data_IF_863990473493
#
_entry.id   IF_863990473493
#
_cell.length_a   1.000
_cell.length_b   1.000
_cell.length_c   1.000
_cell.angle_alpha   90.00
_cell.angle_beta   90.00
_cell.angle_gamma   90.00
#
_symmetry.space_group_name_H-M   'P 1'
#
loop_
_entity.id
_entity.type
_entity.pdbx_description
1 polymer ?
#
# COMPACT_ATOMS: atom_id res chain seq x y z
N UNK A 1 -2.40 46.99 6.98
CA UNK A 1 -2.97 45.87 7.44
C UNK A 1 -2.82 44.72 7.04
N UNK A 2 -3.08 43.51 8.11
CA UNK A 2 -2.42 42.32 8.52
C UNK A 2 -3.40 41.49 7.14
N UNK A 3 -2.41 40.09 6.87
CA UNK A 3 -3.62 38.87 6.57
C UNK A 3 -4.74 39.12 8.04
N UNK A 4 -6.03 38.91 7.55
CA UNK A 4 -6.72 38.62 8.71
C UNK A 4 -7.48 37.15 8.75
N UNK A 5 -6.90 36.79 7.78
CA UNK A 5 -7.28 35.61 8.02
C UNK A 5 -6.06 34.28 7.57
N UNK A 6 -5.88 32.61 8.76
CA UNK A 6 -4.90 32.02 8.25
C UNK A 6 -5.08 31.76 6.83
N UNK A 7 -3.79 31.66 5.97
CA UNK A 7 -3.84 30.71 4.55
C UNK A 7 -4.26 29.74 4.71
N UNK A 8 -5.32 28.98 3.58
CA UNK A 8 -5.54 27.86 3.45
C UNK A 8 -5.05 26.85 2.43
N UNK A 9 -5.89 26.66 1.03
CA UNK A 9 -5.02 25.84 0.00
C UNK A 9 -4.16 27.24 -0.72
N UNK A 10 -3.38 26.64 -1.25
CA UNK A 10 -3.33 27.70 -2.61
C UNK A 10 -3.79 27.82 -3.79
N UNK A 11 -4.00 29.02 -4.47
CA UNK A 11 -5.18 29.41 -5.43
C UNK A 11 -4.11 28.89 -6.73
N UNK A 12 -4.80 28.66 -7.42
CA UNK A 12 -4.03 28.15 -8.74
C UNK A 12 -4.08 29.03 -10.21
N UNK A 13 -4.21 29.28 -11.15
CA UNK A 13 -4.46 29.28 -12.22
C UNK A 13 -4.15 28.19 -13.31
N UNK A 14 -4.98 27.18 -13.31
CA UNK A 14 -5.26 26.19 -13.94
C UNK A 14 -5.45 26.50 -15.73
N UNK A 15 -4.93 25.70 -16.35
CA UNK A 15 -4.55 25.95 -17.95
C UNK A 15 -5.02 24.27 -18.26
N UNK A 16 -5.61 24.13 -19.22
CA UNK A 16 -6.14 22.80 -19.76
C UNK A 16 -5.23 22.37 -20.94
N UNK A 17 -4.28 21.06 -20.48
CA UNK A 17 -3.20 20.14 -20.97
C UNK A 17 -3.96 19.77 -22.05
N UNK A 18 -5.15 19.47 -22.33
CA UNK A 18 -5.94 18.90 -23.35
C UNK A 18 -6.54 19.41 -24.53
N UNK A 19 -6.46 20.96 -24.20
CA UNK A 19 -6.72 22.17 -25.41
C UNK A 19 -5.65 22.65 -25.74
N UNK A 20 -5.38 22.30 -27.48
CA UNK A 20 -4.13 23.10 -27.98
C UNK A 20 -4.84 24.62 -28.07
N UNK A 21 -4.33 25.44 -28.23
CA UNK A 21 -2.95 25.70 -28.11
C UNK A 21 -2.24 26.09 -26.66
N UNK A 22 -3.19 25.77 -25.89
CA UNK A 22 -2.68 26.11 -24.28
C UNK A 22 -2.04 25.07 -23.99
N UNK A 23 -1.43 23.86 -25.04
CA UNK A 23 -0.36 22.94 -24.77
C UNK A 23 0.98 23.37 -24.83
N UNK A 24 0.73 24.70 -25.75
CA UNK A 24 2.19 25.16 -25.70
C UNK A 24 2.86 25.53 -24.62
N UNK A 25 4.00 25.30 -24.03
CA UNK A 25 4.75 25.93 -22.74
C UNK A 25 5.11 27.30 -22.95
N UNK A 26 4.77 27.65 -24.48
CA UNK A 26 5.51 29.39 -24.38
C UNK A 26 4.41 29.68 -24.11
N UNK A 27 3.40 29.91 -25.01
CA UNK A 27 1.71 30.15 -23.93
C UNK A 27 1.89 30.06 -22.50
N UNK A 28 2.22 28.84 -21.73
CA UNK A 28 1.83 28.70 -20.49
C UNK A 28 3.00 30.00 -19.68
N UNK A 29 4.33 29.64 -20.41
CA UNK A 29 4.69 31.28 -20.12
C UNK A 29 4.63 32.55 -19.80
N UNK A 30 4.04 32.61 -20.92
CA UNK A 30 3.68 34.67 -21.43
C UNK A 30 2.41 33.96 -20.50
N UNK A 31 1.46 33.42 -20.23
CA UNK A 31 0.82 33.63 -19.60
C UNK A 31 0.93 34.12 -18.36
N UNK A 32 1.91 33.13 -17.44
CA UNK A 32 2.52 33.20 -16.16
C UNK A 32 3.38 34.47 -15.91
N UNK A 33 4.08 35.12 -16.77
CA UNK A 33 4.36 36.85 -16.94
C UNK A 33 2.92 37.59 -17.20
N UNK A 34 2.27 37.27 -17.54
CA UNK A 34 0.91 38.55 -18.09
C UNK A 34 -0.11 38.21 -16.58
N UNK A 35 0.03 37.66 -15.35
CA UNK A 35 -0.34 37.62 -14.45
C UNK A 35 -0.05 39.18 -13.36
N UNK A 36 -1.01 39.79 -13.13
CA UNK A 36 -0.61 41.17 -11.85
C UNK A 36 -0.47 40.37 -10.58
N UNK A 37 0.41 39.57 -10.18
CA UNK A 37 -0.10 38.77 -8.67
C UNK A 37 -0.33 39.63 -7.59
N UNK A 38 0.74 40.49 -7.87
CA UNK A 38 0.71 42.23 -6.47
C UNK A 38 -0.55 42.47 -6.44
N UNK A 39 -1.17 42.74 -7.65
CA UNK A 39 -2.56 43.36 -7.80
C UNK A 39 -3.43 42.76 -7.48
N UNK A 40 -3.64 41.05 -8.00
CA UNK A 40 -4.73 40.01 -7.88
C UNK A 40 -4.78 40.34 -6.00
N UNK A 41 -3.86 40.33 -5.28
CA UNK A 41 -3.65 40.09 -3.89
C UNK A 41 -3.98 41.57 -3.03
N UNK A 42 -3.79 42.89 -3.75
CA UNK A 42 -3.96 43.88 -2.57
C UNK A 42 -5.43 44.55 -3.64
N UNK A 43 -5.80 44.30 -4.56
CA UNK A 43 -6.92 45.17 -5.29
C UNK A 43 -8.18 44.42 -5.40
N UNK A 44 -7.90 43.01 -5.40
CA UNK A 44 -9.19 42.41 -5.53
C UNK A 44 -9.15 41.04 -4.30
N UNK A 45 -8.27 41.15 -3.18
CA UNK A 45 -7.95 40.36 -2.32
C UNK A 45 -8.05 41.29 -1.19
N UNK A 46 -8.00 42.07 -1.47
CA UNK A 46 -8.03 43.00 -0.04
C UNK A 46 -6.75 43.07 0.99
N UNK A 47 -5.45 41.94 0.75
CA UNK A 47 -4.80 41.89 0.93
C UNK A 47 -5.15 40.87 2.42
N UNK A 48 -6.24 40.09 2.10
CA UNK A 48 -6.61 38.51 2.78
C UNK A 48 -5.30 37.99 3.04
N UNK A 49 -4.77 37.98 2.39
CA UNK A 49 -3.63 37.17 2.27
C UNK A 49 -2.22 37.11 1.49
N UNK A 50 -1.00 36.35 1.44
CA UNK A 50 -0.24 37.32 0.37
C UNK A 50 0.10 35.95 -0.55
N UNK A 51 0.75 36.29 -1.86
CA UNK A 51 1.41 36.16 -2.73
C UNK A 51 2.18 34.88 -2.20
N UNK A 52 1.25 33.53 -3.21
CA UNK A 52 2.00 32.11 -3.44
C UNK A 52 3.60 32.31 -3.95
N UNK A 53 4.31 31.59 -3.19
CA UNK A 53 5.46 30.73 -3.75
C UNK A 53 5.25 30.17 -5.53
N UNK A 54 6.32 30.31 -6.52
CA UNK A 54 5.95 29.82 -7.63
C UNK A 54 5.96 28.37 -7.95
N UNK A 55 6.06 27.54 -6.54
CA UNK A 55 5.52 26.47 -6.56
C UNK A 55 4.85 25.82 -5.56
N UNK A 56 4.40 24.48 -5.40
CA UNK A 56 2.84 24.33 -4.79
C UNK A 56 3.55 24.15 -3.37
N UNK A 57 3.88 25.14 -2.78
CA UNK A 57 4.63 24.61 -1.30
C UNK A 57 4.11 26.10 -0.61
N UNK A 58 3.61 26.28 0.55
CA UNK A 58 2.80 27.18 1.60
C UNK A 58 4.34 27.37 2.32
N UNK A 59 4.98 28.71 1.89
CA UNK A 59 5.68 29.24 2.72
C UNK A 59 5.57 30.00 3.68
N UNK A 60 4.58 30.55 3.92
CA UNK A 60 3.93 30.88 5.32
C UNK A 60 4.12 30.40 6.33
N UNK A 61 4.45 28.64 6.28
CA UNK A 61 4.57 27.96 7.17
C UNK A 61 6.30 27.48 7.02
N UNK A 62 7.20 27.51 8.10
CA UNK A 62 8.57 27.31 8.43
C UNK A 62 8.46 25.63 8.51
N UNK A 63 7.77 24.89 8.68
CA UNK A 63 7.69 23.65 8.43
C UNK A 63 7.52 23.06 6.45
N UNK A 64 6.74 23.90 6.09
CA UNK A 64 6.74 23.72 4.95
C UNK A 64 7.63 24.29 3.75
N UNK A 65 7.92 25.44 4.12
CA UNK A 65 8.59 26.57 3.32
C UNK A 65 10.26 26.03 3.32
N UNK A 66 11.28 25.04 4.23
CA UNK A 66 11.90 24.23 4.35
C UNK A 66 12.05 23.30 3.06
N UNK A 67 11.16 23.23 2.53
CA UNK A 67 11.10 21.97 1.56
C UNK A 67 11.24 22.86 0.05
N UNK A 68 11.41 24.10 -0.01
CA UNK A 68 11.70 24.79 -1.12
C UNK A 68 13.15 25.09 -1.67
N UNK A 69 13.31 24.65 -3.15
CA UNK A 69 14.44 24.92 -3.49
C UNK A 69 14.60 26.35 -4.16
N UNK A 70 15.22 27.08 -3.56
CA UNK A 70 15.27 28.47 -4.29
C UNK A 70 16.14 29.22 -5.03
N UNK A 71 16.80 27.93 -5.13
CA UNK A 71 17.72 27.90 -6.27
C UNK A 71 17.16 27.85 -7.89
N UNK A 72 16.45 26.51 -8.07
CA UNK A 72 15.12 26.04 -8.59
C UNK A 72 14.08 27.58 -8.78
N UNK A 73 13.64 28.18 -7.90
CA UNK A 73 12.80 29.13 -8.30
C UNK A 73 13.62 30.60 -8.57
N UNK A 74 14.74 31.06 -8.23
CA UNK A 74 15.15 31.59 -9.24
C UNK A 74 15.96 31.37 -10.72
N UNK A 75 16.10 30.08 -10.80
CA UNK A 75 16.48 29.81 -12.45
C UNK A 75 15.42 29.88 -13.17
N UNK A 76 14.36 28.99 -12.39
CA UNK A 76 12.70 29.38 -13.48
C UNK A 76 11.98 30.31 -13.04
N UNK A 77 12.64 31.23 -12.26
CA UNK A 77 11.56 33.22 -11.64
C UNK A 77 11.02 33.64 -13.12
N UNK A 78 9.54 33.48 -12.72
CA UNK A 78 8.61 34.39 -13.26
C UNK A 78 7.63 35.54 -12.60
N UNK A 79 8.15 36.78 -13.80
CA UNK A 79 7.40 38.02 -12.82
C UNK A 79 5.87 38.07 -13.13
N UNK A 80 5.29 39.56 -12.95
CA UNK A 80 4.87 40.15 -13.74
C UNK A 80 5.75 41.07 -14.56
N UNK A 81 5.40 40.79 -15.78
CA UNK A 81 6.25 41.64 -17.27
C UNK A 81 5.59 41.65 -18.53
N UNK A 82 4.44 42.51 -18.53
CA UNK A 82 3.54 42.09 -20.05
C UNK A 82 5.17 42.73 -21.28
N UNK A 83 6.26 43.00 -21.23
CA UNK A 83 6.89 43.09 -22.02
C UNK A 83 7.71 41.74 -22.22
N UNK A 84 8.32 41.04 -21.57
CA UNK A 84 8.69 40.17 -21.38
C UNK A 84 7.59 38.95 -21.67
N UNK A 85 6.40 39.02 -21.59
CA UNK A 85 5.82 37.98 -22.07
C UNK A 85 5.04 37.97 -23.66
N UNK A 86 5.16 39.33 -24.32
CA UNK A 86 5.19 39.64 -25.89
C UNK A 86 6.47 38.95 -26.28
N UNK A 87 7.79 39.27 -25.58
CA UNK A 87 8.69 38.77 -26.24
C UNK A 87 8.87 37.11 -26.01
N UNK A 88 8.14 36.43 -25.20
CA UNK A 88 8.71 35.46 -25.26
C UNK A 88 7.63 34.25 -26.32
N UNK A 89 6.44 35.22 -26.73
CA UNK A 89 5.38 34.76 -27.63
C UNK A 89 6.06 35.26 -28.76
N UNK A 90 6.96 36.32 -29.11
CA UNK A 90 7.67 36.60 -30.19
C UNK A 90 8.80 35.73 -30.92
N UNK A 91 9.31 35.58 -29.69
CA UNK A 91 10.36 34.32 -29.93
C UNK A 91 9.91 32.86 -30.26
N UNK A 92 9.03 32.42 -29.92
CA UNK A 92 8.36 31.58 -30.63
C UNK A 92 8.17 31.52 -31.77
N UNK A 93 7.63 32.68 -32.24
CA UNK A 93 6.93 32.63 -33.33
C UNK A 93 5.54 32.75 -32.99
N UNK A 94 4.89 32.86 -32.21
CA UNK A 94 3.39 33.19 -31.95
C UNK A 94 3.32 34.29 -31.91
N UNK A 95 3.14 35.21 -33.15
CA UNK A 95 2.71 36.62 -33.64
C UNK A 95 1.52 37.03 -34.57
N UNK A 96 1.10 38.12 -34.61
CA UNK A 96 -0.05 38.14 -35.19
C UNK A 96 0.00 38.77 -36.31
N UNK A 97 -0.21 37.77 -37.51
CA UNK A 97 -0.17 37.54 -38.77
C UNK A 97 -0.83 38.43 -39.83
N UNK A 98 -1.83 38.97 -39.44
CA UNK A 98 -3.09 39.46 -40.39
C UNK A 98 -3.80 41.11 -39.28
N UNK A 99 -3.03 41.26 -38.66
CA UNK A 99 -3.15 42.96 -37.96
C UNK A 99 -4.57 42.91 -37.44
N UNK A 100 -5.43 41.72 -36.67
CA UNK A 100 -6.68 41.37 -36.25
C UNK A 100 -6.17 41.89 -34.65
N UNK A 101 -5.19 41.85 -33.78
CA UNK A 101 -4.62 42.29 -32.34
C UNK A 101 -4.50 40.51 -31.56
N UNK A 102 -5.13 39.68 -32.67
CA UNK A 102 -4.34 38.17 -31.64
C UNK A 102 -3.28 38.04 -32.58
N UNK A 103 -2.66 36.81 -31.87
CA UNK A 103 -1.74 36.13 -32.01
C UNK A 103 -2.02 34.43 -32.61
N UNK A 104 -1.17 34.28 -33.75
CA UNK A 104 -1.42 33.36 -34.24
C UNK A 104 -0.48 32.27 -34.01
N UNK A 105 -0.62 31.14 -34.06
CA UNK A 105 0.58 29.70 -33.75
C UNK A 105 1.45 29.71 -35.22
N UNK A 106 3.28 30.04 -35.13
CA UNK A 106 3.45 29.33 -35.76
C UNK A 106 3.56 28.57 -37.06
N UNK A 107 2.37 27.85 -37.19
CA UNK A 107 2.05 27.10 -38.34
C UNK A 107 0.68 27.61 -38.87
N UNK A 108 0.47 28.64 -38.36
CA UNK A 108 -1.12 29.23 -38.59
C UNK A 108 -2.17 29.26 -37.95
N UNK A 109 -2.49 27.90 -36.93
CA UNK A 109 -3.53 28.09 -35.84
C UNK A 109 -3.64 29.28 -35.36
N UNK A 110 -4.97 29.64 -35.50
CA UNK A 110 -5.65 31.12 -34.72
C UNK A 110 -5.61 30.32 -32.90
N UNK A 111 -4.95 31.34 -32.14
CA UNK A 111 -5.11 31.23 -30.76
C UNK A 111 -7.20 30.89 -30.27
N UNK A 112 -7.32 31.80 -31.09
CA UNK A 112 -9.21 31.30 -30.89
C UNK A 112 -9.41 32.41 -29.62
N UNK A 113 -10.62 32.81 -29.04
CA UNK A 113 -11.21 33.29 -27.82
C UNK A 113 -10.81 31.89 -26.56
N UNK A 114 -9.87 32.31 -25.58
CA UNK A 114 -9.84 31.34 -24.26
C UNK A 114 -11.30 32.18 -23.24
N UNK A 115 -11.62 31.45 -22.52
CA UNK A 115 -12.39 31.54 -21.60
C UNK A 115 -11.59 31.54 -19.92
N UNK A 116 -11.90 32.49 -19.21
CA UNK A 116 -11.25 32.36 -18.13
C UNK A 116 -12.31 32.36 -16.68
N UNK A 117 -12.39 31.42 -15.79
CA UNK A 117 -13.47 31.21 -15.48
C UNK A 117 -13.93 30.87 -13.97
N UNK A 118 -14.67 31.19 -13.15
CA UNK A 118 -15.04 30.93 -11.64
C UNK A 118 -16.45 30.87 -11.33
N UNK A 119 -17.05 30.76 -10.50
CA UNK A 119 -18.50 30.59 -10.42
C UNK A 119 -19.29 31.87 -9.80
N UNK A 120 -20.18 32.19 -10.27
CA UNK A 120 -20.60 33.85 -10.32
C UNK A 120 -20.95 34.04 -9.25
N UNK A 121 -20.68 34.92 -8.35
CA UNK A 121 -20.81 35.71 -6.95
C UNK A 121 -19.28 35.89 -6.18
N UNK A 122 -18.57 34.94 -6.60
CA UNK A 122 -17.18 35.10 -6.04
C UNK A 122 -16.53 36.27 -7.10
N UNK A 123 -17.21 37.11 -6.44
CA UNK A 123 -16.63 38.30 -6.79
C UNK A 123 -15.08 38.87 -6.63
N UNK A 124 -14.37 38.79 -5.89
CA UNK A 124 -13.16 39.03 -5.51
C UNK A 124 -12.55 38.64 -6.69
N UNK A 125 -12.60 36.82 -7.01
CA UNK A 125 -12.16 35.86 -7.78
C UNK A 125 -12.49 35.90 -9.24
N UNK A 126 -13.52 36.95 -9.57
CA UNK A 126 -14.25 37.30 -10.67
C UNK A 126 -13.25 38.66 -11.03
N UNK A 127 -12.81 39.31 -10.58
CA UNK A 127 -12.13 40.92 -10.48
C UNK A 127 -10.77 40.08 -10.59
N UNK A 128 -10.69 38.95 -10.40
CA UNK A 128 -8.98 38.75 -10.88
C UNK A 128 -9.30 38.41 -12.23
N UNK A 129 -10.37 37.32 -12.47
CA UNK A 129 -10.00 36.91 -13.81
C UNK A 129 -10.21 38.00 -14.91
N UNK A 130 -11.29 39.23 -14.25
CA UNK A 130 -10.60 40.26 -15.20
C UNK A 130 -9.71 40.88 -15.38
N UNK A 131 -8.86 41.05 -14.47
CA UNK A 131 -7.85 41.67 -14.48
C UNK A 131 -6.66 40.69 -15.59
N UNK A 132 -6.40 39.64 -15.21
CA UNK A 132 -6.16 38.27 -16.09
C UNK A 132 -6.31 38.61 -17.69
N UNK A 133 -7.59 38.48 -17.72
CA UNK A 133 -8.20 38.49 -18.97
C UNK A 133 -7.48 39.54 -19.95
N UNK A 134 -7.28 40.92 -19.03
CA UNK A 134 -7.33 42.01 -19.46
C UNK A 134 -5.61 41.83 -20.00
N UNK A 135 -5.00 41.60 -18.87
CA UNK A 135 -3.41 41.39 -19.68
C UNK A 135 -3.50 40.78 -20.67
N UNK A 136 -4.23 39.40 -20.98
CA UNK A 136 -3.56 38.68 -21.67
C UNK A 136 -4.62 38.74 -23.11
N UNK A 137 -5.44 39.79 -23.14
CA UNK A 137 -5.69 40.64 -24.41
C UNK A 137 -4.45 41.65 -25.23
N UNK A 138 -3.72 42.50 -23.88
CA UNK A 138 -2.72 43.50 -24.07
C UNK A 138 -1.68 42.62 -24.94
N UNK A 139 -1.22 41.53 -24.26
CA UNK A 139 -0.09 40.41 -25.55
C UNK A 139 -0.46 39.58 -26.57
N UNK A 140 -2.05 40.07 -26.88
CA UNK A 140 -2.73 39.30 -28.40
C UNK A 140 -2.72 38.34 -27.91
N UNK A 141 -3.53 37.60 -26.38
CA UNK A 141 -4.44 36.61 -26.18
C UNK A 141 -5.48 36.45 -26.08
N UNK A 142 -6.32 36.33 -26.96
CA UNK A 142 -7.66 36.62 -26.74
C UNK A 142 -8.39 35.67 -25.16
N UNK A 143 -8.58 36.45 -24.65
CA UNK A 143 -9.46 35.93 -23.50
C UNK A 143 -10.59 36.48 -22.87
N UNK A 144 -11.77 35.87 -22.53
CA UNK A 144 -12.96 36.54 -21.71
C UNK A 144 -13.10 35.71 -20.80
N UNK A 145 -13.82 36.58 -19.91
CA UNK A 145 -14.24 36.16 -18.60
C UNK A 145 -15.90 35.23 -18.67
N UNK A 146 -16.11 34.06 -18.19
CA UNK A 146 -17.14 33.66 -18.05
C UNK A 146 -17.66 33.55 -16.52
N UNK A 147 -18.27 33.41 -15.67
CA UNK A 147 -18.51 32.97 -14.71
C UNK A 147 -20.49 32.48 -14.64
N UNK A 148 -20.22 31.21 -14.64
CA UNK A 148 -21.56 30.26 -14.56
C UNK A 148 -21.92 30.29 -13.30
N UNK A 149 -22.97 29.43 -12.87
CA UNK A 149 -23.01 29.04 -11.04
C UNK A 149 -22.20 28.02 -10.87
N UNK A 150 -22.03 27.57 -9.42
CA UNK A 150 -21.11 27.01 -8.98
C UNK A 150 -21.44 25.13 -9.69
N UNK A 151 -22.14 24.96 -9.76
CA UNK A 151 -22.61 23.54 -10.13
C UNK A 151 -21.77 23.11 -12.08
N UNK A 152 -22.16 24.43 -12.55
CA UNK A 152 -22.04 24.42 -13.65
C UNK A 152 -20.33 24.54 -14.20
N UNK A 153 -19.48 25.34 -13.30
CA UNK A 153 -18.51 25.72 -13.08
C UNK A 153 -17.37 24.24 -12.39
N UNK A 154 -18.27 23.84 -11.96
CA UNK A 154 -17.71 22.61 -11.38
C UNK A 154 -17.36 21.32 -12.24
N UNK A 155 -18.57 21.26 -12.99
CA UNK A 155 -18.81 20.35 -13.63
C UNK A 155 -17.51 20.27 -14.45
N UNK A 156 -17.46 21.57 -15.40
CA UNK A 156 -16.85 21.74 -16.20
C UNK A 156 -15.03 21.81 -15.92
N UNK A 157 -14.88 21.76 -14.24
CA UNK A 157 -13.40 22.34 -14.09
C UNK A 157 -13.54 20.25 -13.74
N UNK A 158 -14.04 19.76 -13.08
CA UNK A 158 -13.78 18.58 -12.89
C UNK A 158 -14.07 17.17 -14.35
N UNK A 159 -14.49 17.83 -15.25
CA UNK A 159 -14.49 17.20 -17.35
C UNK A 159 -13.07 17.91 -17.58
N UNK A 160 -12.45 18.79 -17.16
CA UNK A 160 -11.52 19.17 -17.87
C UNK A 160 -11.94 19.84 -19.23
N UNK A 161 -13.10 20.52 -19.49
CA UNK A 161 -13.97 21.69 -20.19
C UNK A 161 -14.09 23.13 -20.37
N UNK A 162 -12.66 23.49 -19.45
CA UNK A 162 -12.66 24.35 -19.20
C UNK A 162 -11.52 25.31 -20.36
N UNK A 163 -11.12 26.11 -20.04
CA UNK A 163 -9.59 26.54 -20.67
C UNK A 163 -8.56 27.12 -19.88
N UNK A 164 -8.79 28.34 -19.27
CA UNK A 164 -8.55 28.80 -17.84
C UNK A 164 -9.68 28.96 -16.51
N UNK A 165 -8.98 28.26 -15.60
CA UNK A 165 -9.86 28.35 -14.53
C UNK A 165 -8.97 28.90 -12.73
N UNK A 166 -9.83 29.57 -12.23
CA UNK A 166 -8.93 29.86 -10.57
C UNK A 166 -9.67 28.47 -9.96
N UNK A 167 -8.61 27.67 -9.29
CA UNK A 167 -9.41 26.86 -8.33
C UNK A 167 -8.45 26.69 -7.35
N UNK A 168 -8.49 25.91 -6.19
CA UNK A 168 -7.52 25.20 -4.70
C UNK A 168 -7.36 23.66 -5.77
N UNK A 169 -6.41 23.79 -4.49
CA UNK A 169 -5.44 22.34 -4.73
C UNK A 169 -5.33 21.86 -3.29
N UNK A 170 -4.59 21.11 -3.51
CA UNK A 170 -4.73 19.75 -1.55
C UNK A 170 -4.49 20.98 -0.65
N UNK A 171 -4.24 21.88 -0.44
CA UNK A 171 -3.83 22.54 0.68
C UNK A 171 -3.06 22.06 2.19
N UNK A 172 -3.29 22.71 3.12
CA UNK A 172 -2.66 22.32 4.48
C UNK A 172 -2.60 21.16 4.89
N UNK A 173 -1.96 20.12 5.30
CA UNK A 173 -2.30 19.31 5.72
C UNK A 173 -0.88 18.45 6.16
N UNK A 174 -0.85 17.21 7.15
CA UNK A 174 0.51 16.61 7.79
C UNK A 174 1.33 15.98 6.92
N UNK A 175 1.07 15.97 5.49
CA UNK A 175 1.72 15.48 3.75
C UNK A 175 2.53 16.49 3.25
N UNK A 176 1.23 18.07 3.37
CA UNK A 176 2.25 18.72 2.48
C UNK A 176 3.72 18.84 2.76
N UNK A 177 4.20 18.91 1.75
CA UNK A 177 3.97 19.36 0.48
C UNK A 177 3.36 18.53 -0.68
N UNK A 178 3.59 17.19 -0.47
CA UNK A 178 3.56 16.15 -1.17
C UNK A 178 2.07 16.01 -1.92
N UNK A 179 0.91 15.92 -0.88
CA UNK A 179 -0.46 16.47 -1.12
C UNK A 179 -0.68 17.16 -2.59
N UNK A 180 -0.30 18.74 -2.26
CA UNK A 180 0.02 19.89 -3.35
C UNK A 180 0.17 19.02 -4.51
N UNK A 181 1.30 18.73 -4.46
CA UNK A 181 2.23 18.25 -5.76
C UNK A 181 1.55 17.20 -6.23
N UNK A 182 0.66 16.08 -5.64
CA UNK A 182 0.22 14.86 -6.18
C UNK A 182 -1.32 14.98 -6.15
N UNK A 183 -1.96 16.26 -5.87
CA UNK A 183 -3.32 17.00 -6.27
C UNK A 183 -2.96 17.86 -7.71
N UNK A 184 -1.91 18.09 -7.92
CA UNK A 184 -1.74 18.89 -9.60
C UNK A 184 -1.34 17.60 -10.42
N UNK A 185 -0.02 17.71 -10.36
CA UNK A 185 0.94 16.74 -11.79
C UNK A 185 0.60 15.46 -11.54
N UNK A 186 -0.17 14.58 -10.58
CA UNK A 186 0.11 13.10 -10.82
C UNK A 186 -1.23 12.71 -11.59
N UNK A 187 -0.61 12.06 -12.49
CA UNK A 187 -1.60 11.31 -13.96
C UNK A 187 -2.86 10.26 -13.43
N UNK A 188 -2.34 9.49 -12.48
CA UNK A 188 -3.19 8.53 -11.81
C UNK A 188 -4.67 9.21 -11.23
N UNK A 189 -4.80 10.68 -10.96
CA UNK A 189 -6.27 11.39 -10.34
C UNK A 189 -6.65 11.92 -11.74
N UNK A 190 -6.55 11.69 -12.90
CA UNK A 190 -6.92 12.13 -14.06
C UNK A 190 -7.64 11.21 -15.34
N UNK A 191 -8.18 11.98 -16.27
CA UNK A 191 -7.77 10.79 -17.41
C UNK A 191 -8.97 11.63 -18.77
N UNK A 192 -9.98 11.03 -19.35
CA UNK A 192 -10.09 11.64 -20.52
C UNK A 192 -11.28 12.79 -20.56
N UNK A 193 -10.83 13.88 -21.25
CA UNK A 193 -11.52 15.01 -21.31
C UNK A 193 -13.16 14.81 -21.65
N UNK A 194 -14.38 15.13 -20.70
CA UNK A 194 -15.64 14.94 -20.75
C UNK A 194 -16.02 13.72 -19.92
N UNK A 195 -14.88 13.13 -18.61
CA UNK A 195 -15.63 12.37 -18.10
C UNK A 195 -14.80 12.93 -15.90
N UNK A 196 -15.66 12.46 -15.68
CA UNK A 196 -15.59 13.22 -13.75
C UNK A 196 -14.27 12.47 -13.54
N UNK A 197 -13.52 13.53 -13.21
CA UNK A 197 -12.11 13.17 -12.56
C UNK A 197 -12.13 14.27 -11.12
N UNK A 198 -12.80 14.07 -10.15
CA UNK A 198 -13.03 15.13 -8.49
C UNK A 198 -11.91 15.15 -8.30
N UNK A 199 -10.73 14.14 -8.31
CA UNK A 199 -9.94 13.98 -7.41
C UNK A 199 -8.52 14.63 -7.42
N UNK A 200 -8.10 15.41 -8.33
CA UNK A 200 -6.60 16.22 -9.09
C UNK A 200 -6.80 16.13 -10.34
N UNK A 201 -5.67 16.74 -10.74
CA UNK A 201 -5.14 16.99 -11.93
C UNK A 201 -6.35 17.20 -12.80
N UNK A 202 -6.62 19.12 -12.66
CA UNK A 202 -7.77 19.49 -13.53
C UNK A 202 -7.63 19.60 -14.80
N UNK A 203 -6.39 20.18 -14.70
CA UNK A 203 -5.61 20.84 -15.96
C UNK A 203 -5.53 19.69 -17.38
N UNK A 204 -5.22 18.05 -16.76
CA UNK A 204 -5.10 17.14 -17.33
C UNK A 204 -3.72 16.95 -17.71
N UNK A 205 -2.79 17.28 -17.21
CA UNK A 205 -1.50 17.06 -17.61
C UNK A 205 -0.74 16.03 -17.07
N UNK A 206 -0.20 15.19 -17.94
CA UNK A 206 0.10 13.76 -18.38
C UNK A 206 1.56 13.96 -18.72
N UNK A 207 2.17 13.48 -17.36
CA UNK A 207 3.42 12.72 -17.23
C UNK A 207 3.84 11.86 -16.08
N UNK A 208 4.51 10.80 -16.73
CA UNK A 208 4.42 10.01 -16.17
C UNK A 208 6.02 9.95 -15.23
N UNK A 209 6.48 10.64 -15.31
CA UNK A 209 7.98 10.41 -14.84
C UNK A 209 7.89 11.08 -13.27
N UNK A 210 6.52 11.43 -12.89
CA UNK A 210 6.39 11.97 -11.41
C UNK A 210 5.82 10.80 -10.75
N UNK A 211 5.22 10.02 -10.97
CA UNK A 211 4.39 8.43 -10.59
C UNK A 211 5.76 8.27 -9.34
N UNK A 212 6.86 7.87 -10.17
CA UNK A 212 8.50 7.19 -9.61
C UNK A 212 8.31 7.97 -7.94
N UNK A 213 8.69 9.16 -8.40
CA UNK A 213 8.50 10.15 -7.10
C UNK A 213 7.70 10.72 -5.88
N UNK A 214 6.28 10.53 -6.42
CA UNK A 214 5.28 10.87 -5.73
C UNK A 214 5.42 9.80 -4.99
N UNK A 215 5.33 8.53 -5.37
CA UNK A 215 5.39 6.92 -4.66
C UNK A 215 6.67 6.92 -3.69
N UNK A 216 7.76 7.69 -3.92
CA UNK A 216 9.04 7.11 -3.69
C UNK A 216 9.22 8.29 -2.13
N UNK A 217 8.83 9.17 -2.42
CA UNK A 217 8.63 10.77 -1.40
C UNK A 217 7.39 10.04 -0.30
N UNK A 218 6.55 9.35 -0.38
CA UNK A 218 5.45 9.24 0.32
C UNK A 218 6.00 8.10 1.60
N UNK A 219 7.04 7.11 1.27
CA UNK A 219 8.11 6.08 1.63
C UNK A 219 9.31 6.45 2.09
N UNK A 220 10.39 7.51 1.98
CA UNK A 220 11.48 8.65 2.11
C UNK A 220 10.98 8.97 3.60
N UNK A 221 12.05 8.63 4.94
CA UNK A 221 12.00 8.64 6.34
C UNK A 221 13.26 10.29 6.32
N UNK A 222 14.57 9.94 5.43
CA UNK A 222 15.84 10.73 5.52
C UNK A 222 15.37 12.11 4.68
N UNK A 223 15.77 12.87 5.53
CA UNK A 223 15.30 14.14 5.18
C UNK A 223 16.22 15.28 4.17
N UNK A 224 17.18 14.28 3.76
CA UNK A 224 18.32 15.21 2.27
C UNK A 224 17.53 14.20 1.61
N UNK A 225 17.45 13.05 1.42
CA UNK A 225 16.66 11.75 -0.07
C UNK A 225 15.59 13.35 -0.38
N UNK A 226 14.61 13.29 1.20
CA UNK A 226 12.90 14.00 0.88
C UNK A 226 13.35 15.22 0.31
N UNK A 227 14.25 16.19 0.21
CA UNK A 227 14.61 17.09 0.09
C UNK A 227 15.21 17.54 -1.56
N UNK A 228 15.58 16.37 -2.16
CA UNK A 228 15.96 16.16 -3.41
C UNK A 228 14.93 15.50 -4.23
N UNK A 229 14.32 14.78 -3.60
CA UNK A 229 12.83 14.34 -4.08
C UNK A 229 12.30 15.66 -4.62
N UNK A 230 11.99 15.96 -3.27
CA UNK A 230 10.81 17.23 -3.83
C UNK A 230 11.38 18.34 -4.62
N UNK A 231 12.96 18.39 -4.64
CA UNK A 231 13.79 19.21 -5.83
C UNK A 231 13.25 18.70 -7.18
N UNK A 232 12.95 17.56 -7.18
CA UNK A 232 12.73 16.85 -9.31
C UNK A 232 11.27 16.99 -9.11
N UNK A 233 10.72 17.49 -8.44
CA UNK A 233 9.09 17.99 -8.30
C UNK A 233 8.98 19.27 -8.75
N UNK A 234 9.60 19.86 -8.12
CA UNK A 234 9.80 21.02 -7.92
C UNK A 234 10.44 21.99 -9.46
N UNK A 235 11.39 21.08 -9.94
CA UNK A 235 11.99 21.48 -11.30
C UNK A 235 11.08 20.73 -12.67
N UNK A 236 10.01 19.83 -12.19
CA UNK A 236 9.14 19.28 -13.43
C UNK A 236 8.17 20.81 -13.32
N UNK A 237 7.88 20.96 -11.83
CA UNK A 237 6.48 22.01 -11.99
C UNK A 237 6.51 23.71 -12.66
N UNK A 238 8.04 23.60 -12.08
CA UNK A 238 8.65 24.73 -12.80
C UNK A 238 8.75 25.16 -14.43
N UNK A 239 9.16 23.82 -15.03
CA UNK A 239 9.86 23.68 -16.37
C UNK A 239 8.58 23.78 -17.30
N UNK A 240 7.21 22.95 -17.02
CA UNK A 240 5.67 22.31 -17.50
C UNK A 240 5.13 23.70 -17.36
N UNK A 241 4.97 24.13 -16.00
CA UNK A 241 4.45 25.11 -15.69
C UNK A 241 2.55 24.48 -15.85
N UNK A 242 2.11 23.41 -15.25
CA UNK A 242 1.13 22.23 -14.95
C UNK A 242 -0.26 22.99 -14.52
N UNK A 243 0.02 23.87 -13.36
CA UNK A 243 -0.97 25.39 -12.66
C UNK A 243 0.27 26.60 -12.33
N UNK A 244 -0.65 27.49 -12.42
CA UNK A 244 0.45 28.48 -12.20
C UNK A 244 0.02 29.02 -10.56
N UNK A 245 0.82 29.17 -9.81
CA UNK A 245 0.49 29.73 -8.50
C UNK A 245 -0.07 30.78 -8.31
N UNK A 246 -1.01 31.35 -7.75
CA UNK A 246 -1.00 33.24 -7.37
C UNK A 246 -1.02 33.66 -6.13
N UNK A 247 -1.86 33.06 -5.23
CA UNK A 247 -1.57 33.35 -3.80
C UNK A 247 -2.81 32.52 -2.92
N UNK A 248 -2.40 32.36 -1.48
CA UNK A 248 -3.43 31.58 -0.68
C UNK A 248 -3.87 32.03 -0.53
N UNK A 249 -5.04 31.10 -0.30
CA UNK A 249 -6.54 31.29 -0.18
C UNK A 249 -6.88 31.66 1.58
N UNK A 250 -8.09 32.57 1.37
CA UNK A 250 -8.23 32.67 2.58
C UNK A 250 -8.73 32.46 3.15
N UNK A 251 -8.92 31.33 4.26
CA UNK A 251 -9.07 30.35 5.18
C UNK A 251 -10.83 31.52 5.78
N UNK A 252 -12.02 31.71 4.68
CA UNK A 252 -13.17 32.16 4.99
C UNK A 252 -13.78 31.68 6.10
N UNK A 253 -13.89 32.97 7.46
CA UNK A 253 -14.15 32.87 8.69
C UNK A 253 -14.79 34.01 9.73
N UNK A 254 -15.69 34.32 9.48
CA UNK A 254 -16.43 35.23 9.99
C UNK A 254 -17.77 35.34 10.94
N UNK A 255 -17.81 35.89 11.74
CA UNK A 255 -18.59 35.40 13.31
C UNK A 255 -19.64 36.94 14.07
N UNK A 256 -20.34 35.77 14.43
CA UNK A 256 -20.88 37.00 15.25
C UNK A 256 -21.50 36.42 16.71
N UNK A 257 -21.73 37.74 17.79
CA UNK A 257 -21.74 37.24 19.05
C UNK A 257 -23.05 37.26 19.72
N UNK A 258 -24.04 37.72 18.80
CA UNK A 258 -25.61 38.10 19.33
C UNK A 258 -26.22 36.94 19.83
N UNK A 259 -25.83 35.69 19.10
CA UNK A 259 -26.80 34.53 19.49
C UNK A 259 -25.59 33.42 19.92
N UNK A 260 -24.42 33.21 19.49
CA UNK A 260 -23.89 32.23 19.75
C UNK A 260 -22.15 33.15 20.22
N UNK A 261 -21.43 32.37 21.29
CA UNK A 261 -20.56 32.93 21.31
C UNK A 261 -19.24 31.56 21.86
N UNK A 262 -18.17 31.99 21.90
CA UNK A 262 -17.21 30.93 21.68
C UNK A 262 -16.39 30.14 20.73
N UNK A 263 -16.67 31.12 19.57
CA UNK A 263 -15.76 31.13 17.98
C UNK A 263 -14.39 30.86 18.52
N UNK A 264 -13.82 30.14 17.79
CA UNK A 264 -12.27 30.07 17.63
C UNK A 264 -11.56 30.91 16.99
N UNK A 265 -10.71 31.83 17.40
CA UNK A 265 -9.89 33.18 17.37
C UNK A 265 -8.56 32.74 17.39
N UNK A 266 -7.78 34.15 17.21
CA UNK A 266 -6.50 34.11 17.80
C UNK A 266 -6.64 33.98 18.81
N UNK A 267 -6.69 34.62 20.23
CA UNK A 267 -7.17 34.74 21.26
C UNK A 267 -7.54 33.55 21.73
N UNK A 268 -8.00 32.64 21.25
CA UNK A 268 -8.96 31.44 21.59
C UNK A 268 -8.65 30.18 20.55
N UNK A 269 -7.54 30.09 20.53
CA UNK A 269 -7.49 28.97 18.95
C UNK A 269 -8.20 27.93 19.37
N UNK A 270 -9.05 27.00 19.62
CA UNK A 270 -9.78 25.84 20.36
C UNK A 270 -9.38 24.90 19.48
N UNK A 271 -9.68 25.67 17.78
CA UNK A 271 -9.78 24.75 16.66
C UNK A 271 -9.43 25.54 15.19
N UNK A 272 -8.34 24.88 14.84
CA UNK A 272 -7.76 25.76 13.54
C UNK A 272 -8.13 25.95 12.41
N UNK A 273 -9.45 24.92 12.24
CA UNK A 273 -10.05 24.62 10.49
C UNK A 273 -11.72 25.12 11.01
N UNK A 274 -11.83 26.41 11.80
CA UNK A 274 -13.39 26.50 12.20
C UNK A 274 -14.17 27.08 10.46
N UNK A 275 -13.57 27.01 9.90
CA UNK A 275 -14.62 27.61 8.71
C UNK A 275 -15.44 26.48 8.17
N UNK A 276 -16.84 27.77 8.12
CA UNK A 276 -17.83 26.42 7.69
C UNK A 276 -17.75 25.48 6.55
N UNK A 277 -16.99 25.65 5.26
CA UNK A 277 -16.93 24.86 4.07
C UNK A 277 -16.03 23.69 4.20
N UNK A 278 -15.51 23.79 5.41
CA UNK A 278 -14.63 22.44 5.69
C UNK A 278 -15.25 21.50 6.27
N UNK A 279 -16.36 20.95 6.30
CA UNK A 279 -16.98 19.30 6.24
C UNK A 279 -16.46 18.53 5.94
N UNK A 280 -16.42 17.33 6.89
CA UNK A 280 -16.65 17.40 8.49
C UNK A 280 -15.37 18.01 9.31
N UNK A 281 -14.37 18.28 9.08
CA UNK A 281 -13.23 18.69 9.87
C UNK A 281 -13.57 20.25 10.90
N UNK A 282 -14.23 21.12 10.40
CA UNK A 282 -14.95 22.14 11.20
C UNK A 282 -16.25 21.59 12.40
N UNK A 283 -16.46 20.46 11.92
CA UNK A 283 -17.37 20.17 13.26
C UNK A 283 -17.45 20.22 14.78
N UNK A 284 -16.06 20.00 15.06
CA UNK A 284 -16.06 20.17 16.70
C UNK A 284 -15.73 21.56 16.75
N UNK A 285 -15.89 22.91 16.00
CA UNK A 285 -16.38 24.00 16.60
C UNK A 285 -18.02 24.21 17.10
N UNK A 286 -18.86 23.38 16.43
CA UNK A 286 -20.16 23.53 17.15
C UNK A 286 -20.23 22.86 18.65
N UNK A 287 -19.42 21.89 18.94
CA UNK A 287 -19.48 21.70 20.30
C UNK A 287 -18.83 22.98 21.35
N UNK A 288 -17.60 23.61 20.84
CA UNK A 288 -17.49 24.48 21.39
C UNK A 288 -18.01 25.89 21.51
N UNK A 289 -18.94 25.97 20.63
CA UNK A 289 -20.48 27.08 20.71
C UNK A 289 -20.88 26.78 22.05
N UNK A 290 -21.29 28.06 22.40
CA UNK A 290 -23.11 28.07 23.53
C UNK A 290 -23.67 29.02 23.14
N UNK A 291 -25.17 29.79 23.46
CA UNK A 291 -25.86 30.62 23.07
C UNK A 291 -25.39 31.83 24.14
N UNK A 292 -25.72 33.03 23.54
CA UNK A 292 -24.99 34.37 23.75
C UNK A 292 -25.65 34.61 25.24
N UNK A 293 -24.88 34.71 26.08
CA UNK A 293 -25.06 35.09 27.23
C UNK A 293 -25.03 33.20 28.32
N UNK A 294 -24.46 32.42 28.02
CA UNK A 294 -23.63 31.13 28.48
C UNK A 294 -22.37 31.35 27.90
N UNK A 295 -21.69 30.42 29.55
CA UNK A 295 -20.37 30.53 28.79
C UNK A 295 -20.00 29.09 28.23
N UNK A 296 -19.00 29.06 27.29
CA UNK A 296 -18.64 28.39 26.15
C UNK A 296 -17.69 27.36 26.39
N UNK A 297 -17.78 26.34 27.01
CA UNK A 297 -17.06 25.16 27.76
C UNK A 297 -16.51 24.34 26.26
N UNK A 298 -15.18 23.63 26.15
CA UNK A 298 -14.15 22.83 25.49
C UNK A 298 -14.86 21.51 25.32
N UNK A 299 -15.44 20.26 24.68
CA UNK A 299 -15.63 18.96 25.45
C UNK A 299 -13.86 18.99 25.46
N UNK A 300 -13.52 18.08 26.74
CA UNK A 300 -12.49 17.32 26.64
C UNK A 300 -11.78 16.48 25.44
N UNK A 301 -13.01 16.11 25.18
CA UNK A 301 -12.44 14.75 24.30
C UNK A 301 -11.50 15.67 22.51
N UNK A 302 -11.79 17.33 22.56
CA UNK A 302 -11.36 17.61 21.66
C UNK A 302 -9.97 17.70 21.38
N UNK A 303 -9.15 17.79 22.81
CA UNK A 303 -8.03 17.82 23.04
C UNK A 303 -7.75 16.06 23.56
N UNK A 304 -8.17 15.47 24.32
CA UNK A 304 -7.83 14.54 25.09
C UNK A 304 -7.88 13.36 24.15
N UNK A 305 -8.68 13.17 23.15
CA UNK A 305 -8.70 12.26 22.19
C UNK A 305 -7.80 12.34 20.92
N UNK A 306 -7.07 13.48 20.79
CA UNK A 306 -6.57 13.67 19.60
C UNK A 306 -4.93 12.67 19.58
N UNK A 307 -4.51 12.03 18.50
CA UNK A 307 -3.35 11.32 18.43
C UNK A 307 -2.47 11.87 17.62
N UNK A 308 -1.25 12.50 18.48
CA UNK A 308 0.01 13.38 17.27
C UNK A 308 0.39 12.50 15.94
N UNK A 309 0.18 13.12 15.23
CA UNK A 309 1.00 12.75 14.12
C UNK A 309 2.06 12.04 14.70
N UNK A 310 3.18 12.63 14.80
CA UNK A 310 4.63 12.19 15.05
C UNK A 310 3.54 10.59 16.25
N UNK A 311 3.25 10.71 17.14
CA UNK A 311 2.73 9.37 17.63
C UNK A 311 2.70 8.28 16.87
N UNK A 312 1.83 8.46 15.61
CA UNK A 312 1.22 7.28 14.67
C UNK A 312 2.42 7.36 14.01
N UNK A 313 3.39 7.92 13.57
CA UNK A 313 4.91 8.17 12.92
C UNK A 313 5.94 7.12 13.75
N UNK A 314 5.95 7.05 15.34
CA UNK A 314 6.37 6.70 16.08
C UNK A 314 6.26 4.96 16.13
N UNK A 315 4.92 4.71 16.16
CA UNK A 315 4.29 3.29 16.22
C UNK A 315 4.35 2.91 15.14
N UNK A 316 4.29 3.41 14.22
CA UNK A 316 4.54 2.40 12.66
C UNK A 316 6.27 2.12 12.66
N UNK A 317 6.94 3.33 12.98
CA UNK A 317 8.15 2.76 12.96
C UNK A 317 8.72 1.77 14.11
N UNK A 318 8.11 1.47 15.17
CA UNK A 318 8.10 0.06 15.70
C UNK A 318 7.68 -1.05 15.66
N UNK A 319 6.82 -1.01 14.37
CA UNK A 319 6.24 -2.09 13.67
C UNK A 319 6.57 -2.32 12.94
N UNK A 320 7.50 -1.55 11.81
CA UNK A 320 8.17 -1.55 10.52
C UNK A 320 9.94 -2.06 11.23
N UNK A 321 10.16 -1.78 12.46
CA UNK A 321 11.41 -2.45 13.22
C UNK A 321 11.27 -3.72 13.25
N UNK A 322 10.40 -4.79 13.77
CA UNK A 322 10.28 -5.81 13.56
C UNK A 322 10.55 -6.56 12.52
N UNK A 323 11.71 -7.38 12.61
CA UNK A 323 12.64 -8.04 11.75
C UNK A 323 11.73 -9.46 11.59
N UNK A 324 11.13 -10.27 10.41
CA UNK A 324 11.21 -10.87 10.01
C UNK A 324 11.44 -12.15 9.19
N UNK A 325 11.09 -13.39 9.10
CA UNK A 325 11.53 -14.14 8.46
C UNK A 325 10.17 -15.58 8.09
N UNK A 326 10.66 -16.37 7.53
CA UNK A 326 9.98 -17.37 7.06
C UNK A 326 10.19 -19.04 7.49
N UNK A 327 9.40 -19.51 8.53
CA UNK A 327 9.42 -20.89 8.98
C UNK A 327 8.29 -21.96 9.01
N UNK A 328 8.89 -22.90 7.44
CA UNK A 328 8.92 -23.79 6.92
C UNK A 328 8.80 -25.43 7.79
N UNK A 329 7.73 -26.10 8.01
CA UNK A 329 7.82 -27.17 8.59
C UNK A 329 6.68 -28.26 7.62
N UNK A 330 7.78 -29.29 7.49
CA UNK A 330 7.46 -30.72 7.01
C UNK A 330 7.61 -31.75 7.83
N UNK A 331 6.61 -32.91 7.92
CA UNK A 331 6.82 -34.27 8.77
C UNK A 331 7.01 -35.33 7.59
N UNK A 332 8.04 -36.33 7.70
CA UNK A 332 8.19 -37.16 7.13
C UNK A 332 8.08 -38.72 7.44
N UNK A 333 7.45 -39.86 6.99
CA UNK A 333 7.37 -40.35 5.99
C UNK A 333 5.75 -40.00 6.08
N UNK A 334 5.14 -39.58 7.34
CA UNK A 334 3.82 -39.38 7.47
C UNK A 334 3.59 -38.06 8.19
N UNK A 335 2.13 -37.33 7.86
CA UNK A 335 2.37 -36.64 8.09
C UNK A 335 1.22 -36.11 9.72
N UNK A 336 2.53 -35.40 9.89
CA UNK A 336 2.11 -35.19 11.47
C UNK A 336 1.50 -33.55 12.35
N UNK A 337 0.55 -33.32 13.11
CA UNK A 337 0.47 -32.13 13.85
C UNK A 337 1.68 -31.47 14.20
N UNK A 338 2.15 -29.97 14.29
CA UNK A 338 2.82 -29.86 14.57
C UNK A 338 3.04 -28.33 15.55
N UNK A 339 3.94 -28.01 16.40
CA UNK A 339 4.23 -27.43 17.56
C UNK A 339 4.74 -26.10 17.48
N UNK A 340 4.55 -24.64 17.55
CA UNK A 340 5.63 -23.92 17.66
C UNK A 340 5.64 -23.41 18.99
N UNK A 341 6.63 -23.46 20.15
CA UNK A 341 6.66 -22.60 20.97
C UNK A 341 5.48 -23.27 21.82
N UNK A 342 4.58 -24.52 21.83
CA UNK A 342 3.88 -25.13 22.22
C UNK A 342 2.45 -24.74 21.98
N UNK A 343 2.10 -24.13 20.31
CA UNK A 343 0.97 -23.92 19.93
C UNK A 343 0.63 -24.35 18.57
N UNK A 344 -0.55 -25.17 18.70
CA UNK A 344 -0.14 -25.75 17.01
C UNK A 344 -0.87 -25.15 15.89
N UNK A 345 0.22 -25.52 15.32
CA UNK A 345 -0.21 -24.72 13.32
C UNK A 345 -0.72 -25.68 12.75
N UNK A 346 -1.00 -27.02 12.82
CA UNK A 346 -1.91 -27.96 12.03
C UNK A 346 -1.10 -28.76 11.60
N UNK A 347 -1.58 -29.67 10.67
CA UNK A 347 -0.81 -30.70 10.12
C UNK A 347 0.22 -30.65 9.44
N UNK A 348 1.12 -31.52 9.13
CA UNK A 348 2.67 -30.81 8.18
C UNK A 348 2.07 -30.75 6.93
N UNK A 349 2.51 -30.29 5.66
CA UNK A 349 3.16 -29.33 5.47
C UNK A 349 2.70 -28.00 6.39
N UNK A 350 3.26 -26.50 6.94
CA UNK A 350 2.85 -25.46 7.40
C UNK A 350 4.32 -24.71 7.16
N UNK A 351 3.82 -23.50 6.41
CA UNK A 351 4.68 -22.36 6.20
C UNK A 351 3.78 -21.65 6.92
N UNK A 352 4.81 -20.25 7.49
CA UNK A 352 4.33 -18.92 8.50
C UNK A 352 5.24 -18.11 8.44
N UNK A 353 4.89 -16.70 8.18
CA UNK A 353 6.02 -15.80 8.74
C UNK A 353 5.70 -15.39 10.03
N UNK A 354 7.20 -15.40 10.80
CA UNK A 354 7.54 -15.24 12.28
C UNK A 354 8.88 -14.26 12.26
N UNK A 355 8.21 -13.53 13.39
CA UNK A 355 9.56 -12.84 14.09
C UNK A 355 10.49 -13.28 14.06
N UNK A 356 12.27 -12.50 13.66
CA UNK A 356 13.43 -13.18 14.35
C UNK A 356 13.14 -13.56 15.58
N UNK A 357 13.68 -14.98 15.55
CA UNK A 357 14.23 -15.76 17.05
C UNK A 357 14.19 -16.84 16.97
N UNK A 358 14.17 -17.45 18.11
CA UNK A 358 14.27 -18.54 18.78
C UNK A 358 12.86 -19.65 18.24
N UNK A 359 12.85 -20.52 18.06
CA UNK A 359 11.24 -21.19 17.80
C UNK A 359 11.62 -22.74 18.55
N UNK A 360 11.16 -23.77 19.66
CA UNK A 360 11.03 -24.93 19.43
C UNK A 360 9.71 -25.78 18.76
N UNK A 361 10.26 -26.11 18.49
CA UNK A 361 8.91 -27.61 17.32
C UNK A 361 9.21 -28.67 17.87
N UNK A 362 7.58 -29.27 17.85
CA UNK A 362 7.57 -30.31 18.56
C UNK A 362 6.53 -30.69 17.36
N UNK A 363 6.33 -32.02 17.93
CA UNK A 363 5.72 -33.16 16.58
C UNK A 363 4.59 -33.93 17.13
N UNK A 364 3.07 -33.65 17.11
CA UNK A 364 1.99 -34.94 17.57
C UNK A 364 1.99 -36.54 17.38
N UNK A 365 1.33 -36.94 18.53
CA UNK A 365 1.66 -38.25 18.14
C UNK A 365 0.89 -38.66 16.69
N UNK A 366 1.57 -39.70 16.04
CA UNK A 366 0.84 -40.24 14.82
C UNK A 366 0.91 -41.63 15.20
N UNK A 367 -0.01 -42.44 15.03
CA UNK A 367 -0.61 -44.10 15.29
C UNK A 367 0.24 -44.93 13.96
N UNK A 368 1.12 -45.88 14.88
CA UNK A 368 2.13 -46.52 14.37
C UNK A 368 3.73 -46.13 14.31
N UNK A 369 4.06 -44.94 14.67
CA UNK A 369 5.05 -44.29 14.91
C UNK A 369 5.48 -43.41 15.94
N UNK A 370 6.83 -43.61 16.04
CA UNK A 370 7.77 -42.62 17.20
C UNK A 370 7.53 -41.08 16.70
N UNK A 371 7.37 -40.01 17.52
CA UNK A 371 7.41 -38.77 17.08
C UNK A 371 8.65 -38.48 17.19
N UNK A 372 9.40 -37.22 16.43
CA UNK A 372 10.62 -37.03 16.52
C UNK A 372 10.64 -36.06 17.37
N UNK A 373 11.98 -36.27 17.89
CA UNK A 373 12.21 -35.38 19.62
C UNK A 373 12.00 -33.96 18.64
N UNK A 374 11.68 -32.96 20.13
CA UNK A 374 11.76 -31.72 20.01
C UNK A 374 13.27 -31.08 19.18
N UNK A 375 12.89 -30.22 18.75
CA UNK A 375 13.75 -29.45 17.59
C UNK A 375 13.53 -27.61 17.81
N UNK A 376 14.78 -27.29 18.14
CA UNK A 376 15.07 -25.65 18.31
C UNK A 376 15.54 -24.96 17.12
N UNK A 377 15.47 -24.18 16.21
CA UNK A 377 15.60 -23.45 15.16
C UNK A 377 15.38 -21.70 15.53
N UNK A 378 16.25 -21.37 15.09
CA UNK A 378 16.37 -19.87 14.73
C UNK A 378 16.21 -19.22 13.87
N UNK A 379 15.00 -18.52 13.83
CA UNK A 379 14.59 -18.12 11.98
C UNK A 379 15.37 -16.04 12.05
N UNK A 380 15.65 -16.53 10.89
CA UNK A 380 16.90 -14.67 10.37
C UNK A 380 16.32 -14.35 9.71
N UNK A 381 16.41 -12.75 9.44
CA UNK A 381 15.62 -11.70 8.88
C UNK A 381 15.97 -12.02 7.11
N UNK A 382 14.79 -11.82 6.77
CA UNK A 382 14.44 -11.59 5.30
C UNK A 382 15.02 -13.90 5.10
N UNK A 383 15.13 -14.35 5.90
CA UNK A 383 15.63 -15.91 5.34
C UNK A 383 14.22 -16.99 5.73
N UNK A 384 14.00 -18.22 4.65
CA UNK A 384 13.52 -19.36 4.96
C UNK A 384 14.22 -19.73 5.57
N UNK A 385 13.31 -20.55 7.05
CA UNK A 385 14.18 -21.86 7.47
C UNK A 385 13.29 -22.79 7.10
N UNK A 386 13.59 -23.98 7.09
CA UNK A 386 13.16 -25.25 6.86
C UNK A 386 13.31 -26.32 7.97
N UNK A 387 12.67 -26.81 8.33
CA UNK A 387 12.67 -28.19 9.34
C UNK A 387 11.99 -29.21 8.38
N UNK A 388 12.59 -30.41 9.12
CA UNK A 388 11.57 -31.81 8.77
C UNK A 388 11.95 -32.74 9.98
N UNK A 389 10.81 -33.00 10.20
CA UNK A 389 10.11 -33.83 11.63
C UNK A 389 10.31 -35.48 10.85
N UNK A 390 11.14 -36.63 11.31
CA UNK A 390 11.28 -37.48 10.90
C UNK A 390 10.22 -38.78 11.80
N UNK A 391 9.56 -39.11 11.13
CA UNK A 391 8.85 -39.95 11.94
C UNK A 391 9.39 -41.53 11.99
N UNK A 392 9.64 -42.19 13.21
CA UNK A 392 10.12 -44.04 13.10
C UNK A 392 9.42 -44.52 13.27
N UNK A 393 8.67 -45.81 12.49
CA UNK A 393 7.84 -46.31 12.38
C UNK A 393 8.22 -47.40 14.16
N UNK A 394 7.02 -47.89 14.88
CA UNK A 394 7.14 -48.60 15.94
C UNK A 394 7.58 -49.64 15.59
N UNK A 395 7.92 -50.65 16.10
CA UNK A 395 8.12 -51.90 15.80
C UNK A 395 6.79 -52.71 16.81
N UNK A 396 6.07 -53.58 15.49
CA UNK A 396 5.45 -53.86 15.81
C UNK A 396 4.55 -55.33 16.96
N UNK A 397 4.12 -55.33 18.04
CA UNK A 397 4.58 -56.45 19.04
C UNK A 397 3.64 -57.56 18.84
N UNK A 398 2.80 -57.02 17.66
CA UNK A 398 2.13 -58.72 16.76
C UNK A 398 3.80 -60.07 16.34
N UNK A 399 4.87 -59.01 15.79
CA UNK A 399 5.79 -60.04 15.20
C UNK A 399 6.64 -60.74 16.08
N UNK A 400 6.64 -60.29 17.75
CA UNK A 400 6.97 -61.09 18.81
C UNK A 400 5.95 -62.47 18.90
N UNK A 401 4.98 -61.64 19.01
CA UNK A 401 3.96 -63.11 19.25
C UNK A 401 3.82 -64.68 17.90
N UNK A 402 4.33 -63.82 16.90
CA UNK A 402 4.65 -64.64 16.04
C UNK A 402 5.91 -65.58 15.84
N UNK A 403 6.76 -64.71 16.07
CA UNK A 403 7.95 -65.81 16.62
C UNK A 403 8.24 -66.46 17.54
N UNK A 404 7.76 -66.19 18.49
CA UNK A 404 7.14 -66.75 19.79
C UNK A 404 6.49 -67.72 19.27
N UNK A 405 5.24 -67.74 18.50
CA UNK A 405 4.56 -69.27 18.26
C UNK A 405 5.34 -69.95 17.24
N UNK A 406 6.36 -69.33 16.29
CA UNK A 406 7.09 -70.39 15.52
C UNK A 406 7.87 -71.28 16.40
N UNK A 407 9.14 -70.31 17.26
CA UNK A 407 9.75 -70.89 18.33
C UNK A 407 8.78 -72.00 18.54
N UNK A 408 7.68 -71.80 19.46
CA UNK A 408 6.91 -72.93 19.94
C UNK A 408 6.61 -74.55 19.41
N UNK A 409 6.21 -73.94 18.06
CA UNK A 409 6.43 -75.26 16.89
C UNK A 409 7.02 -75.91 16.84
N UNK A 410 7.96 -75.31 16.31
CA UNK A 410 9.63 -75.93 16.26
C UNK A 410 10.10 -76.34 17.64
N UNK A 411 9.96 -76.46 18.82
CA UNK A 411 9.69 -77.10 19.90
C UNK A 411 8.92 -78.46 19.84
N UNK A 412 8.01 -77.86 19.17
CA UNK A 412 7.09 -79.63 19.47
C UNK A 412 6.98 -80.70 18.43
N UNK A 413 7.72 -79.99 17.47
CA UNK A 413 8.17 -80.64 16.10
C UNK A 413 9.29 -81.91 16.53
N UNK A 414 10.27 -81.03 17.46
CA UNK A 414 11.46 -81.57 17.48
C UNK A 414 11.40 -82.89 18.39
N UNK A 415 10.27 -83.00 19.24
CA UNK A 415 10.08 -83.47 20.50
C UNK A 415 9.62 -84.53 19.73
N UNK A 416 8.04 -84.24 18.71
CA UNK A 416 7.57 -85.43 18.21
C UNK A 416 8.55 -86.18 17.11
N UNK A 417 9.74 -85.52 16.68
CA UNK A 417 11.06 -86.69 15.57
C UNK A 417 11.80 -87.60 16.81
N UNK A 418 11.61 -87.42 18.46
CA UNK A 418 12.22 -88.21 19.15
C UNK A 418 11.17 -88.99 19.61
N UNK A 419 10.12 -88.95 19.21
CA UNK A 419 8.97 -90.14 20.06
C UNK A 419 9.00 -90.88 18.90
N UNK A 420 8.62 -90.47 17.33
CA UNK A 420 8.82 -91.61 16.77
C UNK A 420 9.63 -92.39 16.19
N UNK A 421 10.25 -93.06 16.73
CA UNK A 421 11.41 -93.95 16.91
C UNK A 421 10.64 -95.43 16.04
N UNK A 422 11.18 -95.65 14.59
CA UNK A 422 10.77 -96.93 14.33
C UNK A 422 10.07 -96.62 13.06
N UNK A 423 10.22 -95.04 11.77
CA UNK A 423 9.33 -95.11 11.30
C UNK A 423 10.28 -94.66 10.30
N UNK A 424 11.70 -94.50 9.75
CA UNK A 424 12.63 -93.68 9.19
C UNK A 424 11.97 -92.41 8.30
N UNK A 425 10.97 -93.13 7.29
CA UNK A 425 10.54 -91.65 6.34
C UNK A 425 9.45 -90.88 6.77
N UNK A 426 9.26 -90.97 8.09
CA UNK A 426 8.11 -90.29 9.24
C UNK A 426 9.50 -88.93 10.17
N UNK A 427 10.18 -89.80 10.42
CA UNK A 427 11.51 -88.86 11.23
C UNK A 427 11.87 -88.05 9.42
N UNK A 428 12.75 -88.35 9.10
CA UNK A 428 13.24 -87.57 7.88
C UNK A 428 12.07 -86.64 7.21
N UNK A 429 10.60 -86.52 7.07
CA UNK A 429 9.76 -85.37 6.68
C UNK A 429 9.58 -85.01 7.72
N UNK A 430 9.78 -85.28 9.60
CA UNK A 430 9.56 -84.07 10.71
C UNK A 430 11.14 -83.68 10.84
N UNK A 431 11.82 -83.82 10.12
CA UNK A 431 13.56 -82.99 10.39
C UNK A 431 13.12 -81.76 9.20
N UNK A 432 12.88 -82.29 8.05
CA UNK A 432 12.65 -81.12 6.66
C UNK A 432 11.38 -80.23 7.23
N UNK A 433 10.23 -80.69 7.91
CA UNK A 433 9.45 -79.73 8.51
C UNK A 433 10.13 -78.37 9.27
N UNK A 434 11.28 -79.18 10.44
CA UNK A 434 11.76 -78.44 11.10
C UNK A 434 12.55 -77.34 10.91
N UNK A 435 13.39 -78.08 9.56
CA UNK A 435 13.99 -77.00 9.50
C UNK A 435 13.92 -76.07 8.34
N UNK A 436 12.02 -76.31 7.43
CA UNK A 436 11.50 -75.24 6.89
C UNK A 436 10.66 -74.22 7.89
N UNK A 437 10.68 -74.53 9.13
CA UNK A 437 10.22 -73.76 10.19
C UNK A 437 11.17 -72.94 10.48
N UNK A 438 12.27 -73.26 10.81
CA UNK A 438 14.19 -72.04 11.31
C UNK A 438 14.08 -71.36 10.46
N UNK A 439 14.03 -71.71 8.92
CA UNK A 439 14.21 -71.01 7.82
C UNK A 439 13.49 -69.68 7.74
N UNK A 440 11.42 -70.09 8.28
CA UNK A 440 10.68 -69.00 8.22
C UNK A 440 11.03 -68.03 9.02
N UNK A 441 11.35 -68.33 10.21
CA UNK A 441 11.74 -67.66 12.03
C UNK A 441 12.95 -66.71 11.32
N UNK A 442 13.67 -67.19 10.34
CA UNK A 442 14.82 -66.78 10.21
C UNK A 442 14.99 -65.31 9.27
N UNK A 443 13.72 -65.78 8.53
CA UNK A 443 13.23 -64.68 7.11
C UNK A 443 12.13 -63.33 8.12
N UNK A 444 11.45 -64.18 9.57
CA UNK A 444 10.84 -63.33 9.87
C UNK A 444 11.51 -62.30 10.96
N UNK A 445 12.15 -62.92 11.48
CA UNK A 445 13.30 -61.95 12.48
C UNK A 445 14.48 -61.12 11.29
N UNK A 446 14.78 -61.48 10.13
CA UNK A 446 15.28 -60.67 9.23
C UNK A 446 13.87 -59.26 8.89
N UNK A 447 13.11 -59.18 8.72
CA UNK A 447 11.99 -58.58 8.37
C UNK A 447 11.92 -57.83 9.50
N UNK A 448 11.92 -57.81 10.68
CA UNK A 448 11.80 -57.48 12.14
C UNK A 448 12.92 -56.09 12.29
N UNK A 449 14.56 -56.51 11.55
CA UNK A 449 15.26 -55.71 11.53
C UNK A 449 15.02 -54.41 10.32
N UNK A 450 14.48 -54.87 9.66
CA UNK A 450 14.32 -54.00 7.89
C UNK A 450 12.76 -53.62 7.90
N UNK A 451 11.85 -53.12 8.72
CA UNK A 451 10.43 -52.76 8.53
C UNK A 451 10.29 -51.02 8.51
N UNK A 452 11.44 -50.65 8.30
CA UNK A 452 11.60 -48.88 7.33
C UNK A 452 10.95 -49.58 5.44
N UNK A 453 11.27 -50.38 5.25
CA UNK A 453 11.55 -50.90 3.94
C UNK A 453 9.92 -51.67 2.83
N UNK A 454 9.46 -52.14 3.90
CA UNK A 454 8.27 -52.80 3.72
C UNK A 454 6.58 -52.48 2.91
N UNK A 455 6.46 -52.78 2.03
CA UNK A 455 4.90 -52.00 1.47
C UNK A 455 3.61 -53.60 2.05
N UNK A 456 2.54 -53.03 2.47
CA UNK A 456 1.29 -53.46 3.41
C UNK A 456 1.22 -54.84 1.85
N UNK A 457 1.44 -54.87 0.78
CA UNK A 457 1.30 -56.34 0.07
C UNK A 457 2.41 -57.38 0.39
N UNK A 458 3.69 -57.28 0.96
CA UNK A 458 4.81 -58.09 1.30
C UNK A 458 4.09 -58.44 2.36
N UNK A 459 3.34 -58.00 3.48
CA UNK A 459 2.58 -58.39 4.52
C UNK A 459 1.42 -59.70 4.31
N UNK A 460 0.17 -59.13 3.52
CA UNK A 460 -0.38 -60.38 3.26
C UNK A 460 0.14 -61.30 2.62
N UNK A 461 0.91 -61.28 1.60
CA UNK A 461 1.57 -62.72 1.14
C UNK A 461 2.18 -63.35 2.59
N UNK A 462 2.81 -63.21 3.57
CA UNK A 462 3.46 -64.05 4.46
C UNK A 462 2.24 -64.64 5.43
N UNK A 463 1.46 -63.75 5.71
CA UNK A 463 -0.15 -63.89 6.42
C UNK A 463 -0.44 -65.18 5.48
N UNK A 464 -0.66 -65.46 4.01
CA UNK A 464 -1.33 -66.53 3.44
C UNK A 464 -0.43 -67.47 3.69
N UNK A 465 0.71 -67.36 3.62
CA UNK A 465 2.07 -68.53 3.06
C UNK A 465 1.63 -69.57 4.71
N UNK A 466 1.87 -68.45 5.80
CA UNK A 466 1.49 -69.68 7.28
C UNK A 466 0.32 -69.89 7.39
N UNK A 467 -0.70 -69.33 6.87
CA UNK A 467 -2.13 -70.45 6.98
C UNK A 467 -1.99 -71.28 5.81
N UNK A 468 -1.76 -71.38 5.13
CA UNK A 468 -1.28 -72.58 3.94
C UNK A 468 -0.60 -73.78 4.30
N UNK A 469 0.82 -73.21 5.46
CA UNK A 469 1.47 -74.16 6.04
C UNK A 469 0.60 -75.14 7.11
N UNK A 470 0.14 -74.12 8.17
CA UNK A 470 -0.89 -74.83 9.05
C UNK A 470 -1.99 -75.63 8.24
N UNK A 471 -2.39 -74.70 7.00
CA UNK A 471 -3.50 -75.94 6.47
C UNK A 471 -2.77 -77.27 6.20
N UNK A 472 -0.88 -77.32 5.58
CA UNK A 472 -0.74 -78.80 5.01
C UNK A 472 -0.72 -79.45 6.43
N UNK A 473 0.04 -78.57 7.70
CA UNK A 473 0.02 -79.65 8.81
C UNK A 473 -1.03 -80.09 9.51
N UNK A 474 -2.29 -79.62 9.46
CA UNK A 474 -3.43 -80.26 9.78
C UNK A 474 -3.79 -80.99 8.36
N UNK A 475 -3.52 -81.72 7.50
CA UNK A 475 -3.89 -82.09 6.84
C UNK A 475 -3.39 -83.36 6.51
N UNK A 476 -1.89 -83.46 7.37
CA UNK A 476 -0.85 -84.38 7.65
C UNK A 476 -1.74 -85.59 8.98
N UNK A 477 -2.32 -84.83 9.90
CA UNK A 477 -3.05 -85.77 10.75
C UNK A 477 -4.20 -86.49 10.63
N UNK A 478 -4.45 -86.73 9.64
CA UNK A 478 -5.45 -87.52 9.38
C UNK A 478 -4.74 -89.19 9.20
N UNK A 479 -5.53 -90.17 10.28
CA UNK A 479 -4.89 -91.64 10.73
C UNK A 479 -5.80 -92.37 9.02
N UNK A 480 -5.02 -92.79 8.33
CA UNK A 480 -5.24 -93.98 7.81
C UNK A 480 -5.24 -95.09 7.98
N UNK A 481 -6.91 -95.30 7.90
CA UNK A 481 -7.75 -97.08 7.75
C UNK A 481 -6.90 -97.97 6.91
N UNK A 482 -5.60 -98.67 7.14
CA UNK A 482 -5.94 -100.21 6.90
C UNK A 482 -5.53 -100.86 7.50
#
# INVERSE_FOLDING_TARGET
>A
NPPYYIGSGIIHLYINYAKYPLTDINIRKAIAHAIPYDDLVSKAYFNYSVRAAPVPIIHTIPSYAKWINETLVEEYRFEYDLEKARKILDDAGIVDIDDDGIREMPDGTELGTFTISVPYGWTDWMMMCDMIATNLREIGIDCVTEFPDFTVWWDRLIKGTFDLVLSWDGGMGFDHPWNSFRFIMDPRLTGPVGEDYPAGNWERYMNWEIVPLIDAIAKETDPEKLARLYSQLQEIFLKDLPAIPLFYGAAWYEFRYDRWVGWPKEEDPRWLSPYPWNYPDNLPVLFCLAKAGEEPTVPSWVYEMQIPTAKIFEDLAAVLAVKKGILSIDTAPVKGEVFVNGESWGVAPVSKEVKVGTYTITFGAVEGYDAPAPQTVTVEEGKTITIVGTYTRTALPELEEVLDKLDDVSSKLGTLSEDVTGVKSAVEVLSDLSDAVSGLRDEVAALRSDLSTISTIGYVSLILLIIVLVVAIMALRRPSQA
#
